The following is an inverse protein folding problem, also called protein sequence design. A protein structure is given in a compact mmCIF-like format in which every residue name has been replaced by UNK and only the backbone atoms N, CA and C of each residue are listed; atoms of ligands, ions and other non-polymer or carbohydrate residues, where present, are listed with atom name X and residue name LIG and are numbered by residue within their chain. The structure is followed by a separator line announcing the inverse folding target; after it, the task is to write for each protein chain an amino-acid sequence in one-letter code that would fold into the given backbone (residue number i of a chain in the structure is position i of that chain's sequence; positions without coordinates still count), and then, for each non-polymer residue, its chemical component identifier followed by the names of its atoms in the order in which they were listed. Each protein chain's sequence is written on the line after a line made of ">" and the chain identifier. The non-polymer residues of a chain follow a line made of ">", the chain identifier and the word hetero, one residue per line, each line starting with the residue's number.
data_IF_173932999578
#
_entry.id   IF_173932999578
#
_cell.length_a   1.000
_cell.length_b   1.000
_cell.length_c   1.000
_cell.angle_alpha   90.00
_cell.angle_beta   90.00
_cell.angle_gamma   90.00
#
_symmetry.space_group_name_H-M   'P 1'
#
loop_
_entity.id
_entity.type
_entity.pdbx_description
1 polymer ?
#
# COMPACT_ATOMS: atom_id res chain seq x y z
N UNK A 1 -28.86 0.78 15.96
CA UNK A 1 -27.63 1.14 14.85
C UNK A 1 -26.98 2.58 14.69
N UNK A 2 -27.74 3.45 14.89
CA UNK A 2 -27.17 4.92 15.41
C UNK A 2 -26.27 5.32 15.96
N UNK A 3 -26.73 4.87 17.33
CA UNK A 3 -25.51 4.91 18.34
C UNK A 3 -24.38 4.28 17.94
N UNK A 4 -23.89 3.07 17.46
CA UNK A 4 -22.21 3.05 17.43
C UNK A 4 -21.42 3.67 16.15
N UNK A 5 -21.87 4.52 15.40
CA UNK A 5 -21.50 5.41 14.60
C UNK A 5 -21.47 6.91 15.25
N UNK A 6 -22.43 7.33 15.77
CA UNK A 6 -22.81 9.18 16.78
C UNK A 6 -21.49 9.50 16.29
N UNK A 7 -21.65 11.28 15.83
CA UNK A 7 -20.36 11.53 15.21
C UNK A 7 -19.44 11.59 14.80
N UNK A 8 -19.63 10.54 14.18
CA UNK A 8 -18.44 9.71 12.63
C UNK A 8 -17.71 11.02 11.63
N UNK A 9 -18.89 11.68 11.33
CA UNK A 9 -18.79 13.13 10.38
C UNK A 9 -17.46 13.52 11.16
N UNK A 10 -17.95 14.41 12.37
CA UNK A 10 -17.36 14.99 13.36
C UNK A 10 -15.48 14.79 13.26
N UNK A 11 -15.88 13.24 13.87
CA UNK A 11 -14.60 13.41 13.70
C UNK A 11 -14.03 12.81 12.73
N UNK A 12 -14.36 12.44 11.46
CA UNK A 12 -13.60 12.03 10.26
C UNK A 12 -13.03 13.69 9.52
N UNK A 13 -13.99 14.83 10.12
CA UNK A 13 -13.44 16.28 9.23
C UNK A 13 -12.04 16.09 10.80
N UNK A 14 -12.19 16.07 11.94
CA UNK A 14 -10.85 16.26 12.79
C UNK A 14 -9.40 15.89 12.51
N UNK A 15 -9.45 14.58 12.09
CA UNK A 15 -8.37 13.54 10.88
C UNK A 15 -8.24 14.51 10.05
N UNK A 16 -9.08 14.84 9.36
CA UNK A 16 -8.58 15.66 8.17
C UNK A 16 -7.82 16.90 8.33
N UNK A 17 -8.41 17.14 9.29
CA UNK A 17 -7.66 19.26 9.90
C UNK A 17 -6.05 18.66 10.46
N UNK A 18 -5.89 17.65 11.24
CA UNK A 18 -4.53 17.40 11.78
C UNK A 18 -3.85 16.54 10.99
N UNK A 19 -4.52 16.01 9.63
CA UNK A 19 -3.56 15.75 8.16
C UNK A 19 -3.54 16.62 7.31
N UNK A 20 -3.66 17.85 7.27
CA UNK A 20 -4.21 19.18 6.02
C UNK A 20 -3.05 19.11 5.62
N UNK A 21 -1.57 18.74 6.17
CA UNK A 21 -0.57 18.65 5.45
C UNK A 21 0.01 17.62 5.03
N UNK A 22 0.26 16.49 6.05
CA UNK A 22 0.39 14.90 5.48
C UNK A 22 -0.09 14.45 4.41
N UNK A 23 -1.55 14.13 4.51
CA UNK A 23 -2.43 13.74 3.30
C UNK A 23 -2.02 14.53 2.17
N UNK A 24 -2.65 16.07 1.66
CA UNK A 24 -1.90 16.76 0.35
C UNK A 24 0.09 16.15 -0.10
N UNK A 25 0.48 16.43 1.01
CA UNK A 25 2.04 16.14 0.64
C UNK A 25 1.90 14.36 0.29
N UNK A 26 1.84 13.37 0.72
CA UNK A 26 1.70 12.02 0.06
C UNK A 26 0.97 12.46 -1.61
N UNK A 27 -0.23 12.84 -1.86
CA UNK A 27 -1.05 12.95 -2.48
C UNK A 27 0.01 13.52 -4.06
N UNK A 28 0.21 14.71 -3.89
CA UNK A 28 1.17 15.55 -4.60
C UNK A 28 2.54 14.74 -4.69
N UNK A 29 3.25 14.54 -4.08
CA UNK A 29 4.13 13.49 -4.58
C UNK A 29 4.20 12.22 -5.11
N UNK A 30 2.89 11.44 -5.16
CA UNK A 30 2.57 10.12 -5.90
C UNK A 30 2.35 10.38 -7.38
N UNK A 31 0.94 11.46 -7.48
CA UNK A 31 0.66 12.08 -8.60
C UNK A 31 1.80 12.77 -9.24
N UNK A 32 2.09 13.49 -8.77
CA UNK A 32 3.31 14.35 -9.54
C UNK A 32 4.34 13.36 -10.37
N UNK A 33 4.83 12.52 -9.49
CA UNK A 33 6.13 11.48 -9.43
C UNK A 33 5.76 10.79 -10.61
N UNK A 34 4.16 9.90 -10.81
CA UNK A 34 3.54 9.05 -11.86
C UNK A 34 3.61 9.94 -12.92
N UNK A 35 2.76 11.00 -12.90
CA UNK A 35 2.82 11.94 -14.08
C UNK A 35 4.48 12.03 -14.91
N UNK A 36 5.02 12.60 -13.96
CA UNK A 36 6.43 13.06 -14.24
C UNK A 36 7.14 11.86 -15.06
N UNK A 37 7.01 10.84 -14.78
CA UNK A 37 7.50 9.38 -15.57
C UNK A 37 6.78 8.77 -16.57
N UNK A 38 5.26 9.01 -16.36
CA UNK A 38 4.24 9.31 -17.71
C UNK A 38 4.96 9.99 -19.26
N UNK A 39 5.43 11.00 -18.35
CA UNK A 39 5.74 12.05 -19.56
C UNK A 39 7.05 11.62 -19.98
N UNK A 40 8.05 11.50 -19.53
CA UNK A 40 9.45 11.13 -19.46
C UNK A 40 9.93 9.91 -20.18
N UNK A 41 8.61 8.77 -19.96
CA UNK A 41 9.19 7.51 -21.09
C UNK A 41 8.93 7.71 -22.28
N UNK A 42 7.91 8.36 -22.63
CA UNK A 42 7.99 8.30 -24.60
C UNK A 42 9.09 9.43 -25.16
N UNK A 43 9.43 10.77 -24.41
CA UNK A 43 10.85 11.30 -24.77
C UNK A 43 11.82 10.29 -24.71
N UNK A 44 12.28 9.51 -23.73
CA UNK A 44 13.50 8.67 -24.22
C UNK A 44 12.99 7.27 -24.74
N UNK A 45 12.12 7.18 -25.78
CA UNK A 45 11.89 5.76 -26.51
C UNK A 45 10.93 6.39 -27.43
N UNK A 46 11.38 7.71 -28.26
CA UNK A 46 10.12 8.38 -28.84
C UNK A 46 10.02 7.42 -30.44
N UNK A 47 10.84 6.12 -31.05
CA UNK A 47 10.62 5.49 -31.72
C UNK A 47 9.81 3.91 -31.42
N UNK A 48 8.86 3.17 -32.59
CA UNK A 48 8.42 2.23 -31.85
C UNK A 48 9.25 1.01 -32.14
N UNK A 49 11.01 1.43 -32.78
CA UNK A 49 11.80 0.28 -32.54
C UNK A 49 12.43 0.40 -30.96
N UNK A 50 12.74 1.78 -30.63
CA UNK A 50 13.36 1.01 -29.28
C UNK A 50 12.32 0.78 -28.93
N UNK A 51 11.14 1.33 -28.10
CA UNK A 51 9.95 0.31 -27.39
C UNK A 51 10.26 -0.82 -27.54
N UNK A 52 10.38 -1.43 -28.79
CA UNK A 52 10.43 -3.16 -29.23
C UNK A 52 11.72 -3.49 -28.89
N UNK A 53 12.81 -2.94 -28.74
CA UNK A 53 13.90 -3.55 -28.22
C UNK A 53 13.92 -3.45 -26.79
N UNK A 54 13.56 -2.25 -26.00
CA UNK A 54 13.13 -2.39 -24.29
C UNK A 54 12.15 -3.53 -24.35
N UNK A 55 11.01 -4.11 -24.96
CA UNK A 55 10.14 -4.92 -24.85
C UNK A 55 11.12 -6.35 -24.45
N UNK A 56 12.07 -6.56 -25.36
CA UNK A 56 12.88 -7.96 -25.50
C UNK A 56 13.42 -7.73 -24.32
N UNK A 57 14.31 -6.53 -23.69
CA UNK A 57 14.91 -6.69 -22.76
C UNK A 57 13.98 -6.90 -21.46
N UNK A 58 12.58 -6.86 -21.15
CA UNK A 58 11.67 -7.35 -20.73
C UNK A 58 11.65 -8.06 -20.24
N UNK A 59 11.51 -9.45 -21.10
CA UNK A 59 11.22 -10.60 -20.88
C UNK A 59 12.21 -11.20 -20.13
N UNK A 60 13.48 -11.05 -19.73
CA UNK A 60 14.34 -11.27 -18.48
C UNK A 60 13.33 -11.52 -17.45
N UNK A 61 13.54 -12.68 -16.71
CA UNK A 61 13.03 -13.52 -15.54
C UNK A 61 13.56 -11.99 -14.22
N UNK A 62 14.87 -12.11 -14.02
CA UNK A 62 15.03 -10.82 -13.09
C UNK A 62 13.98 -9.45 -13.03
N UNK A 63 13.82 -9.29 -14.24
CA UNK A 63 12.73 -7.83 -14.67
C UNK A 63 11.80 -7.82 -14.49
N UNK A 64 10.97 -9.14 -14.47
CA UNK A 64 9.60 -9.80 -14.53
C UNK A 64 9.36 -9.70 -13.12
N UNK A 65 10.19 -10.38 -12.53
CA UNK A 65 10.38 -10.35 -10.58
C UNK A 65 10.39 -8.97 -10.09
N UNK A 66 11.22 -7.84 -10.60
CA UNK A 66 10.86 -6.59 -10.39
C UNK A 66 9.56 -5.64 -10.40
N UNK A 67 9.58 -5.43 -11.78
CA UNK A 67 8.52 -4.73 -12.48
C UNK A 67 6.72 -5.37 -12.59
N UNK A 68 6.86 -6.92 -12.94
CA UNK A 68 5.91 -7.50 -12.85
C UNK A 68 5.59 -8.41 -14.59
N UNK A 69 4.70 -8.86 -14.97
CA UNK A 69 5.12 -9.27 -16.31
C UNK A 69 4.69 -8.36 -17.96
N UNK A 70 5.42 -8.63 -18.31
CA UNK A 70 5.11 -7.39 -19.67
C UNK A 70 4.26 -7.89 -20.64
N UNK A 71 3.01 -6.86 -20.30
CA UNK A 71 1.57 -7.24 -21.63
C UNK A 71 1.78 -6.23 -22.60
N UNK A 72 1.17 -6.62 -24.08
CA UNK A 72 1.77 -5.86 -25.18
C UNK A 72 2.63 -5.75 -25.90
N UNK A 73 3.72 -6.77 -25.35
CA UNK A 73 4.78 -6.64 -25.90
C UNK A 73 5.14 -7.07 -27.35
N UNK A 74 4.52 -7.11 -28.13
CA UNK A 74 4.50 -7.54 -29.42
C UNK A 74 3.97 -5.83 -30.60
N UNK A 75 3.32 -5.17 -29.50
CA UNK A 75 2.80 -4.20 -29.90
C UNK A 75 3.04 -2.82 -28.59
N UNK A 76 4.52 -2.62 -28.17
CA UNK A 76 4.91 -2.00 -26.81
C UNK A 76 5.01 -0.29 -26.61
N UNK A 77 3.59 0.26 -26.70
CA UNK A 77 2.76 1.58 -26.43
C UNK A 77 3.71 1.72 -25.35
N UNK A 78 3.56 3.00 -25.40
CA UNK A 78 3.93 4.52 -24.07
C UNK A 78 2.90 4.19 -23.23
N UNK A 79 1.83 4.01 -23.47
CA UNK A 79 1.27 3.17 -22.24
C UNK A 79 1.09 2.00 -21.89
N UNK A 80 1.04 1.02 -22.48
CA UNK A 80 2.10 -0.07 -21.75
C UNK A 80 3.11 -0.27 -21.37
N UNK A 81 3.83 0.71 -22.04
CA UNK A 81 5.27 0.80 -20.90
C UNK A 81 5.30 1.28 -19.82
N UNK A 82 4.14 2.48 -19.93
CA UNK A 82 4.54 3.52 -18.44
C UNK A 82 3.63 2.52 -17.48
N UNK A 83 2.48 1.86 -17.80
CA UNK A 83 2.18 0.67 -16.87
C UNK A 83 2.99 -0.13 -16.24
N UNK A 84 3.36 -1.03 -17.07
CA UNK A 84 4.49 -1.93 -17.14
C UNK A 84 5.96 -1.43 -15.85
N UNK A 85 6.25 -0.26 -15.83
CA UNK A 85 7.34 0.16 -15.53
C UNK A 85 7.13 0.30 -13.66
N UNK A 86 6.06 1.24 -14.05
CA UNK A 86 4.80 1.91 -12.85
C UNK A 86 4.03 1.64 -12.14
N UNK A 87 3.08 0.49 -12.29
CA UNK A 87 2.02 0.54 -11.64
C UNK A 87 2.49 -0.39 -10.66
N UNK A 88 3.63 -1.16 -10.67
CA UNK A 88 3.80 -2.38 -9.16
C UNK A 88 4.71 -0.90 -7.78
N UNK A 89 5.28 -0.60 -8.66
CA UNK A 89 6.11 0.80 -8.03
C UNK A 89 5.23 1.51 -6.97
N UNK A 90 3.93 1.99 -7.94
CA UNK A 90 3.43 3.36 -7.26
C UNK A 90 2.35 1.99 -6.30
N UNK A 91 1.82 1.25 -6.75
CA UNK A 91 1.33 0.60 -5.52
C UNK A 91 1.79 0.41 -4.33
N UNK A 92 2.94 -0.19 -4.22
CA UNK A 92 3.72 -0.37 -3.85
C UNK A 92 3.98 1.09 -2.54
N UNK A 93 4.12 2.01 -3.15
CA UNK A 93 3.94 3.02 -2.56
C UNK A 93 2.40 3.83 -1.67
N UNK A 94 1.47 3.85 -2.71
CA UNK A 94 0.45 4.08 -2.25
C UNK A 94 -0.03 2.68 -1.05
N UNK A 95 0.39 1.26 -1.19
CA UNK A 95 0.62 1.04 0.00
C UNK A 95 1.00 0.98 1.86
N UNK A 96 2.22 1.73 1.31
CA UNK A 96 3.24 2.27 2.47
C UNK A 96 2.59 3.09 2.83
N UNK A 97 1.83 4.41 2.05
CA UNK A 97 1.49 5.73 1.94
C UNK A 97 -0.22 4.99 3.20
N UNK A 98 -0.85 4.35 2.96
CA UNK A 98 -1.80 3.75 3.76
C UNK A 98 -1.33 2.90 5.19
N UNK A 99 -0.55 2.06 4.96
CA UNK A 99 -0.03 1.24 6.38
C UNK A 99 0.12 2.35 7.50
N UNK A 100 1.17 3.35 6.90
CA UNK A 100 1.23 4.79 7.82
C UNK A 100 0.37 5.83 8.47
N UNK A 101 -0.53 5.89 7.39
CA UNK A 101 -2.01 6.79 7.60
C UNK A 101 -3.14 5.88 8.19
N UNK A 102 -2.96 4.60 8.44
CA UNK A 102 -4.05 3.88 9.22
C UNK A 102 -3.04 3.21 10.82
N UNK A 103 -2.22 2.85 10.64
CA UNK A 103 -1.76 2.86 11.68
C UNK A 103 -1.79 3.99 12.72
N UNK A 104 -1.12 5.34 12.49
CA UNK A 104 -0.96 6.73 12.83
C UNK A 104 -2.94 6.93 13.64
N UNK A 105 -3.69 6.57 12.87
CA UNK A 105 -5.13 6.95 13.45
C UNK A 105 -5.89 5.51 13.85
N UNK A 106 -5.63 5.09 14.17
CA UNK A 106 -6.25 3.11 14.44
C UNK A 106 -5.54 3.64 16.29
N UNK A 107 -3.83 2.27 16.20
CA UNK A 107 -3.25 1.93 17.19
C UNK A 107 -2.70 3.12 18.01
N UNK A 108 -1.43 3.79 16.98
CA UNK A 108 -1.05 5.11 17.68
C UNK A 108 -1.88 5.66 17.89
N UNK A 109 -2.97 6.04 17.99
CA UNK A 109 -4.28 7.36 18.67
C UNK A 109 -4.82 6.23 19.94
N UNK A 110 -4.76 5.06 19.93
CA UNK A 110 -5.17 4.41 21.42
C UNK A 110 -3.85 4.51 22.35
N UNK A 111 -2.53 3.84 21.48
CA UNK A 111 -1.62 4.10 22.34
C UNK A 111 -1.26 5.35 23.08
N UNK A 112 -1.47 6.20 22.22
CA UNK A 112 -1.55 7.57 23.33
C UNK A 112 -2.24 7.97 23.60
N UNK A 113 -3.56 7.52 24.13
CA UNK A 113 -4.73 7.36 25.15
C UNK A 113 -6.03 8.76 24.01
N UNK A 114 -5.95 8.91 23.12
CA UNK A 114 -6.57 9.58 22.46
C UNK A 114 -7.98 9.25 21.75
N UNK A 115 -7.90 7.99 21.93
CA UNK A 115 -9.16 7.04 21.96
C UNK A 115 -9.98 6.82 23.08
N UNK A 116 -9.28 6.84 24.34
CA UNK A 116 -10.38 7.01 25.50
C UNK A 116 -10.84 8.45 25.71
N UNK A 117 -9.64 9.77 25.39
CA UNK A 117 -10.53 10.81 25.25
C UNK A 117 -12.01 11.23 24.26
N UNK A 118 -11.78 10.11 23.21
CA UNK A 118 -12.70 10.85 22.02
C UNK A 118 -14.10 9.75 22.77
N UNK A 119 -14.12 8.53 23.65
CA UNK A 119 -15.17 7.55 24.26
C UNK A 119 -15.29 8.47 25.43
N UNK A 120 -14.62 9.55 25.90
CA UNK A 120 -15.45 10.39 26.84
C UNK A 120 -16.60 11.24 26.61
N UNK A 121 -16.21 11.68 25.14
CA UNK A 121 -17.50 12.81 24.42
C UNK A 121 -18.27 11.55 23.88
N UNK A 122 -19.46 12.33 23.31
CA UNK A 122 -20.80 11.48 22.98
C UNK A 122 -20.34 11.14 21.42
N UNK A 123 -19.29 10.09 21.53
CA UNK A 123 -19.04 9.24 20.14
C UNK A 123 -19.53 7.81 20.17
N UNK A 124 -19.98 7.13 19.02
CA UNK A 124 -20.26 5.74 18.80
C UNK A 124 -18.74 4.93 19.11
N UNK A 125 -18.89 3.80 19.77
CA UNK A 125 -17.87 3.32 19.81
C UNK A 125 -16.90 2.87 18.53
N UNK A 126 -17.50 2.71 17.90
CA UNK A 126 -16.60 2.47 16.45
C UNK A 126 -16.80 3.71 15.22
N UNK A 127 -16.84 4.56 15.65
CA UNK A 127 -16.91 6.10 15.15
C UNK A 127 -15.23 6.48 15.08
N UNK A 128 -14.58 6.29 16.00
CA UNK A 128 -13.41 6.73 15.38
C UNK A 128 -12.58 5.46 14.71
N UNK A 129 -12.67 4.51 14.49
CA UNK A 129 -12.31 3.37 13.53
C UNK A 129 -12.79 4.11 12.41
N UNK A 130 -14.30 3.97 12.05
CA UNK A 130 -14.97 4.35 11.06
C UNK A 130 -14.57 5.62 10.16
N UNK A 131 -14.20 6.51 10.85
CA UNK A 131 -13.85 7.75 10.68
C UNK A 131 -12.09 8.19 10.10
N UNK A 132 -12.03 7.20 10.07
CA UNK A 132 -10.20 7.00 9.94
C UNK A 132 -10.36 5.98 8.91
N UNK A 133 -11.38 5.27 8.07
CA UNK A 133 -11.32 4.19 7.16
C UNK A 133 -12.12 5.37 5.84
N UNK A 134 -13.19 5.98 6.58
CA UNK A 134 -13.40 7.42 5.57
C UNK A 134 -13.16 8.07 4.61
N UNK A 135 -11.74 8.77 5.99
CA UNK A 135 -10.78 9.59 4.89
C UNK A 135 -10.00 9.14 4.17
N UNK A 136 -9.07 7.56 4.79
CA UNK A 136 -8.54 6.73 3.84
C UNK A 136 -9.31 6.57 2.57
N UNK A 137 -10.64 6.25 2.27
CA UNK A 137 -11.30 5.62 1.14
C UNK A 137 -11.45 6.91 0.31
N UNK A 138 -11.90 8.48 1.06
CA UNK A 138 -11.75 9.78 -0.05
C UNK A 138 -10.21 9.88 -0.10
N UNK A 139 -9.91 9.60 0.52
CA UNK A 139 -8.12 10.06 0.33
C UNK A 139 -7.69 9.32 -1.15
N UNK A 140 -8.14 7.56 -0.94
CA UNK A 140 -7.59 6.65 -2.30
C UNK A 140 -8.32 7.13 -3.37
N UNK A 141 -9.76 7.49 -3.49
CA UNK A 141 -10.26 8.08 -4.48
C UNK A 141 -9.78 9.35 -5.07
N UNK A 142 -9.40 10.22 -4.21
CA UNK A 142 -8.45 11.76 -5.00
C UNK A 142 -7.42 11.28 -5.53
N UNK A 143 -6.55 9.60 -4.83
CA UNK A 143 -5.47 9.63 -5.66
C UNK A 143 -5.70 8.74 -7.28
N UNK A 144 -6.72 8.38 -7.38
CA UNK A 144 -7.21 7.45 -8.48
C UNK A 144 -7.71 8.65 -9.26
N UNK A 145 -8.74 9.93 -9.06
CA UNK A 145 -9.04 10.37 -10.19
C UNK A 145 -8.14 11.61 -10.69
N UNK A 146 -7.28 12.22 -9.69
CA UNK A 146 -6.03 13.37 -10.01
C UNK A 146 -4.56 12.41 -10.48
N UNK A 147 -4.79 10.77 -10.42
CA UNK A 147 -3.80 10.09 -11.05
C UNK A 147 -4.25 9.91 -12.72
N UNK A 148 -5.57 9.46 -12.45
CA UNK A 148 -6.34 9.14 -14.00
C UNK A 148 -6.21 10.28 -14.96
N UNK A 149 -6.90 11.22 -14.54
CA UNK A 149 -6.82 12.37 -15.01
C UNK A 149 -5.50 13.29 -15.71
N UNK A 150 -4.80 13.34 -14.51
CA UNK A 150 -3.07 13.63 -14.57
C UNK A 150 -2.36 12.98 -15.74
N UNK A 151 -2.65 11.69 -15.73
CA UNK A 151 -1.97 10.55 -16.75
C UNK A 151 -2.59 10.89 -18.15
N UNK A 152 -4.05 10.74 -18.48
CA UNK A 152 -5.17 11.54 -19.53
C UNK A 152 -4.38 12.33 -20.39
N UNK A 153 -4.35 13.40 -19.25
CA UNK A 153 -3.79 15.07 -19.89
C UNK A 153 -2.42 15.72 -20.59
N UNK A 154 -1.41 13.96 -20.39
CA UNK A 154 -0.48 14.04 -21.28
C UNK A 154 -0.38 13.77 -22.49
N UNK A 155 -2.29 13.65 -23.08
CA UNK A 155 -2.32 13.94 -24.61
C UNK A 155 -1.47 12.64 -25.61
N UNK A 156 -1.09 11.60 -25.06
CA UNK A 156 -0.21 10.52 -25.59
C UNK A 156 -1.46 9.36 -26.30
N UNK A 157 -1.56 9.34 -27.66
CA UNK A 157 -2.59 8.18 -28.36
C UNK A 157 -3.06 7.17 -27.28
N UNK A 158 -1.62 6.51 -27.00
CA UNK A 158 -1.75 5.49 -26.36
C UNK A 158 -2.24 5.18 -24.61
N UNK A 159 -2.19 6.79 -24.21
CA UNK A 159 -2.69 6.83 -22.56
C UNK A 159 -4.14 7.30 -23.14
N UNK A 160 -5.00 6.23 -22.98
CA UNK A 160 -6.40 6.69 -23.13
C UNK A 160 -7.42 7.15 -22.00
N UNK A 161 -8.33 7.59 -21.28
CA UNK A 161 -8.92 7.81 -20.53
C UNK A 161 -9.50 6.56 -19.88
N UNK A 162 -9.54 5.46 -20.78
CA UNK A 162 -10.36 4.08 -19.92
C UNK A 162 -8.78 3.69 -19.34
N UNK A 163 -7.68 3.20 -19.76
CA UNK A 163 -6.79 2.63 -19.51
C UNK A 163 -6.23 3.40 -18.44
N UNK A 164 -6.32 4.80 -18.18
CA UNK A 164 -5.76 6.23 -17.27
C UNK A 164 -6.59 6.18 -15.88
N UNK A 165 -8.10 5.51 -16.42
CA UNK A 165 -9.11 5.41 -15.14
C UNK A 165 -8.81 4.31 -14.19
N UNK A 166 -8.32 2.74 -15.15
CA UNK A 166 -8.26 1.52 -14.62
C UNK A 166 -6.70 1.89 -13.90
N UNK A 167 -6.06 2.78 -13.95
CA UNK A 167 -4.71 2.86 -13.35
C UNK A 167 -4.96 2.78 -12.17
N UNK A 168 -5.58 4.71 -12.40
CA UNK A 168 -6.21 5.32 -11.10
C UNK A 168 -6.63 4.53 -9.91
N UNK A 169 -7.65 3.74 -10.87
CA UNK A 169 -8.66 2.75 -9.64
C UNK A 169 -7.80 1.81 -9.07
N UNK A 170 -6.92 1.12 -9.90
CA UNK A 170 -5.66 0.05 -9.60
C UNK A 170 -4.94 0.53 -8.21
N UNK A 171 -4.70 1.81 -8.41
CA UNK A 171 -3.91 2.55 -6.87
C UNK A 171 -4.73 2.61 -6.19
N UNK A 172 -6.03 2.82 -6.27
CA UNK A 172 -7.20 3.31 -5.07
C UNK A 172 -7.06 1.65 -4.46
N UNK A 173 -7.73 1.08 -5.06
CA UNK A 173 -8.20 -0.21 -4.67
C UNK A 173 -6.82 -0.96 -3.86
N UNK A 174 -5.77 -0.41 -4.32
CA UNK A 174 -4.34 -1.49 -2.97
C UNK A 174 -4.45 -0.48 -2.39
N UNK A 175 -4.53 0.79 -2.12
CA UNK A 175 -4.70 1.93 -1.05
C UNK A 175 -5.40 1.84 0.21
N UNK A 176 -6.97 1.38 -0.75
CA UNK A 176 -8.26 1.11 0.29
C UNK A 176 -7.93 -0.67 1.51
N UNK A 177 -7.17 -2.05 0.27
CA UNK A 177 -6.62 -3.00 0.80
C UNK A 177 -5.71 -3.03 1.86
N UNK A 178 -4.57 -1.85 1.50
CA UNK A 178 -3.80 -2.25 2.65
C UNK A 178 -3.88 -1.17 4.34
N UNK A 179 -5.31 -0.27 3.81
CA UNK A 179 -5.78 0.37 4.85
C UNK A 179 -6.69 -0.26 5.69
N UNK A 180 -7.55 -1.20 5.11
CA UNK A 180 -8.25 -2.31 5.32
C UNK A 180 -7.58 -3.38 6.56
N UNK A 181 -6.36 -3.95 6.09
CA UNK A 181 -5.56 -4.53 6.12
C UNK A 181 -4.58 -4.31 7.60
N UNK A 182 -4.56 -3.12 7.65
CA UNK A 182 -3.40 -2.34 8.90
C UNK A 182 -4.61 -2.08 9.90
N UNK A 183 -6.07 -1.82 9.70
CA UNK A 183 -6.57 -1.33 10.46
C UNK A 183 -7.31 -3.14 10.99
N UNK A 184 -7.38 -3.73 10.23
CA UNK A 184 -7.48 -5.42 10.98
C UNK A 184 -6.08 -5.90 12.09
N UNK A 185 -5.05 -5.32 11.52
CA UNK A 185 -3.81 -6.25 12.32
C UNK A 185 -3.69 -5.07 13.18
N UNK A 186 -3.88 -3.55 13.46
CA UNK A 186 -4.57 -2.70 14.41
C UNK A 186 -5.24 -3.52 15.54
N UNK A 187 -6.43 -4.52 15.18
CA UNK A 187 -7.45 -4.98 16.42
C UNK A 187 -6.44 -6.26 16.94
N UNK A 188 -5.51 -6.64 16.57
CA UNK A 188 -4.58 -8.42 16.52
C UNK A 188 -3.76 -7.63 17.21
N UNK A 189 -3.28 -6.21 17.20
CA UNK A 189 -1.56 -5.97 17.79
C UNK A 189 -2.37 -5.27 19.13
N UNK A 190 -1.39 -4.73 20.15
CA UNK A 190 -1.19 -4.21 21.24
C UNK A 190 -0.74 -3.03 21.15
N UNK A 191 0.64 -2.76 20.25
CA UNK A 191 1.40 -1.22 20.29
C UNK A 191 1.30 -1.10 18.30
N UNK A 192 1.66 0.18 18.37
CA UNK A 192 1.41 0.53 16.99
C UNK A 192 2.61 0.03 16.06
N UNK A 193 3.67 -0.21 16.84
CA UNK A 193 5.07 -0.77 16.58
C UNK A 193 4.66 -2.31 15.37
N UNK A 194 3.76 -2.58 16.22
CA UNK A 194 3.52 -4.64 15.88
C UNK A 194 2.60 -4.26 14.91
N UNK A 195 1.63 -3.11 15.18
CA UNK A 195 0.75 -3.24 13.56
C UNK A 195 1.69 -2.40 12.58
N UNK A 196 2.10 -1.87 12.15
CA UNK A 196 2.95 -1.43 11.71
C UNK A 196 3.82 -2.67 10.91
N UNK A 197 4.91 -3.41 11.76
CA UNK A 197 5.61 -4.42 11.61
C UNK A 197 4.95 -5.52 10.67
N UNK A 198 3.52 -6.05 11.32
CA UNK A 198 2.74 -7.12 10.52
C UNK A 198 2.40 -6.19 9.14
N UNK A 199 1.93 -5.37 8.70
CA UNK A 199 0.82 -4.77 8.03
C UNK A 199 2.63 -4.46 6.68
N UNK A 200 4.08 -4.13 6.76
CA UNK A 200 5.00 -4.14 6.41
C UNK A 200 5.16 -5.61 5.83
N UNK A 201 5.34 -6.49 6.56
CA UNK A 201 5.75 -7.99 6.79
C UNK A 201 5.06 -8.51 5.67
N UNK A 202 3.44 -8.13 5.71
CA UNK A 202 2.74 -8.40 4.82
C UNK A 202 2.76 -8.09 3.19
N UNK A 203 3.23 -6.79 3.16
CA UNK A 203 3.66 -5.91 1.80
C UNK A 203 4.55 -6.37 1.09
N UNK A 204 5.68 -6.73 2.14
CA UNK A 204 7.29 -7.34 1.36
C UNK A 204 6.93 -9.19 1.18
N UNK A 205 6.17 -9.31 1.79
CA UNK A 205 5.77 -11.15 1.55
C UNK A 205 4.71 -11.11 0.25
N UNK A 206 3.74 -10.07 0.10
CA UNK A 206 3.14 -10.21 -0.72
C UNK A 206 3.67 -9.28 -2.11
N UNK A 207 5.05 -8.75 -2.13
CA UNK A 207 5.64 -8.35 -3.37
C UNK A 207 6.38 -10.01 -3.64
N UNK A 208 7.09 -10.53 -2.67
CA UNK A 208 7.86 -11.35 -2.93
C UNK A 208 7.14 -12.68 -3.97
N UNK A 209 5.87 -12.92 -3.15
CA UNK A 209 5.30 -14.01 -4.06
C UNK A 209 4.42 -13.35 -5.25
N UNK A 210 4.13 -12.29 -5.55
CA UNK A 210 4.11 -11.32 -6.82
C UNK A 210 5.02 -11.64 -7.45
N UNK A 211 6.13 -11.46 -7.27
CA UNK A 211 7.35 -11.57 -8.31
C UNK A 211 8.01 -12.81 -8.46
N UNK A 212 7.73 -14.02 -7.58
CA UNK A 212 8.08 -15.33 -7.96
C UNK A 212 6.61 -15.81 -8.90
N UNK A 213 5.78 -15.53 -8.31
CA UNK A 213 4.55 -16.08 -9.09
C UNK A 213 4.37 -15.65 -10.63
N UNK A 214 5.11 -14.09 -10.47
CA UNK A 214 4.93 -14.04 -12.33
C UNK A 214 5.96 -14.41 -12.83
N UNK A 215 6.82 -15.30 -12.59
CA UNK A 215 8.14 -15.98 -13.30
C UNK A 215 7.99 -17.13 -13.24
N UNK A 216 7.53 -17.93 -12.11
CA UNK A 216 7.10 -19.40 -12.76
C UNK A 216 5.45 -20.11 -12.40
N UNK A 217 5.13 -19.43 -11.82
CA UNK A 217 3.30 -20.06 -11.10
C UNK A 217 2.34 -18.72 -11.04
N UNK A 218 1.49 -18.17 -11.99
CA UNK A 218 0.62 -17.37 -11.81
C UNK A 218 -0.45 -17.30 -10.97
N UNK A 219 -1.06 -18.33 -10.19
CA UNK A 219 -1.40 -18.66 -9.62
C UNK A 219 -0.81 -18.16 -8.07
N UNK A 220 -0.18 -17.81 -7.46
CA UNK A 220 0.94 -17.30 -6.41
C UNK A 220 0.90 -16.01 -7.15
N UNK A 221 0.82 -15.69 -7.86
CA UNK A 221 0.85 -13.96 -8.37
C UNK A 221 -0.57 -13.54 -8.08
N UNK A 222 -1.56 -14.25 -8.44
CA UNK A 222 -3.14 -14.11 -7.91
C UNK A 222 -3.24 -13.92 -6.40
N UNK A 223 -2.66 -14.65 -5.90
CA UNK A 223 -2.90 -14.80 -4.78
C UNK A 223 -2.76 -13.32 -3.64
N UNK A 224 -1.33 -12.85 -4.16
CA UNK A 224 -0.55 -11.34 -3.61
C UNK A 224 -1.92 -10.42 -4.51
N UNK A 225 -2.34 -9.58 -3.68
CA UNK A 225 -2.99 -8.23 -3.89
C UNK A 225 -2.00 -7.58 -5.09
N UNK A 226 -0.72 -7.13 -4.88
CA UNK A 226 -0.15 -6.49 -5.96
C UNK A 226 -0.10 -7.17 -7.18
N UNK A 227 0.33 -8.48 -7.40
CA UNK A 227 -0.12 -9.74 -8.12
C UNK A 227 -1.50 -9.49 -9.48
N UNK A 228 -2.09 -9.37 -8.51
CA UNK A 228 -3.95 -8.71 -8.99
C UNK A 228 -4.00 -7.89 -9.81
N UNK A 229 -3.17 -6.93 -9.06
CA UNK A 229 -3.71 -5.53 -9.62
C UNK A 229 -2.68 -5.48 -10.97
N UNK A 230 -1.87 -6.49 -11.34
CA UNK A 230 -1.13 -6.43 -12.38
C UNK A 230 -1.87 -6.97 -13.46
N UNK A 231 -2.96 -7.61 -12.87
CA UNK A 231 -3.41 -8.88 -14.07
C UNK A 231 -4.65 -7.59 -15.16
N UNK A 232 -4.88 -6.33 -14.22
CA UNK A 232 -5.42 -5.36 -14.91
C UNK A 232 -5.01 -5.13 -16.45
N UNK A 233 -3.96 -5.29 -16.92
CA UNK A 233 -3.07 -5.29 -17.72
C UNK A 233 -3.73 -3.54 -18.50
N UNK A 234 -3.18 -2.96 -17.80
CA UNK A 234 -3.88 -0.80 -17.93
C UNK A 234 -3.07 -0.80 -19.33
N UNK A 235 -4.17 -0.06 -20.17
CA UNK A 235 -3.28 0.41 -21.58
C UNK A 235 -3.18 -1.01 -23.08
N UNK A 236 -3.38 -2.30 -22.37
CA UNK A 236 -3.42 -3.00 -23.70
C UNK A 236 -4.97 -3.96 -23.25
N UNK A 237 -5.45 -4.47 -22.27
CA UNK A 237 -6.39 -5.12 -22.57
C UNK A 237 -7.74 -5.07 -21.52
N UNK A 238 -7.01 -3.79 -20.71
CA UNK A 238 -7.82 -3.17 -19.37
C UNK A 238 -9.20 -3.98 -18.57
N UNK A 239 -8.68 -4.78 -18.09
CA UNK A 239 -10.02 -6.00 -17.30
C UNK A 239 -9.78 -4.95 -15.84
N UNK A 240 -11.29 -4.93 -15.57
CA UNK A 240 -11.57 -4.08 -14.32
C UNK A 240 -11.94 -5.00 -13.05
N UNK A 241 -12.17 -6.54 -13.69
CA UNK A 241 -12.04 -7.95 -12.68
C UNK A 241 -11.13 -7.83 -11.43
N UNK A 242 -9.87 -7.29 -11.76
CA UNK A 242 -8.68 -7.61 -10.40
C UNK A 242 -9.11 -6.54 -9.61
N UNK A 243 -9.59 -5.14 -10.02
CA UNK A 243 -10.01 -3.99 -9.28
C UNK A 243 -11.08 -4.56 -8.08
N UNK A 244 -12.18 -4.80 -8.80
CA UNK A 244 -13.43 -5.51 -8.12
C UNK A 244 -13.12 -6.31 -7.13
N UNK A 245 -12.23 -7.82 -7.01
CA UNK A 245 -11.92 -8.52 -6.35
C UNK A 245 -10.78 -8.18 -5.54
N UNK A 246 -10.31 -7.15 -5.26
CA UNK A 246 -9.23 -6.07 -4.76
C UNK A 246 -10.20 -5.75 -3.89
N UNK A 247 -11.10 -4.51 -4.19
CA UNK A 247 -11.88 -3.78 -3.32
C UNK A 247 -13.07 -4.61 -2.38
N UNK A 248 -13.11 -5.87 -3.52
CA UNK A 248 -14.14 -6.91 -2.48
C UNK A 248 -13.66 -7.57 -1.31
N UNK A 249 -12.25 -8.01 -1.36
CA UNK A 249 -11.58 -8.34 -0.42
C UNK A 249 -11.57 -7.17 0.97
N UNK A 250 -10.91 -6.11 0.23
CA UNK A 250 -11.10 -4.89 1.16
C UNK A 250 -12.36 -4.71 1.94
N UNK A 251 -13.43 -4.70 1.75
CA UNK A 251 -14.63 -4.74 1.93
C UNK A 251 -14.65 -5.74 3.64
N UNK A 252 -14.20 -7.06 3.09
CA UNK A 252 -14.38 -7.96 4.06
C UNK A 252 -13.03 -8.06 5.23
N UNK A 253 -12.24 -7.16 4.66
CA UNK A 253 -10.90 -7.03 6.05
C UNK A 253 -11.60 -5.89 6.61
N UNK A 254 -12.22 -4.61 6.03
CA UNK A 254 -12.66 -3.97 6.97
C UNK A 254 -13.92 -4.34 7.93
N UNK A 255 -14.54 -4.90 7.62
CA UNK A 255 -16.01 -5.77 8.22
C UNK A 255 -15.40 -6.33 9.28
N UNK A 256 -14.27 -7.42 8.79
CA UNK A 256 -13.42 -8.24 10.04
C UNK A 256 -12.64 -7.07 11.27
N UNK A 257 -12.28 -5.99 10.97
CA UNK A 257 -11.66 -5.24 11.60
C UNK A 257 -12.60 -3.93 12.50
N UNK A 258 -14.15 -4.16 11.85
CA UNK A 258 -14.82 -3.51 13.20
C UNK A 258 -15.52 -4.55 13.34
N UNK A 259 -15.31 -5.01 13.22
CA UNK A 259 -16.36 -6.63 14.29
C UNK A 259 -15.36 -6.74 15.46
N UNK A 260 -13.99 -7.30 15.06
CA UNK A 260 -12.98 -6.94 15.94
C UNK A 260 -12.66 -5.61 17.27
N UNK A 261 -13.34 -4.75 16.26
CA UNK A 261 -13.20 -3.26 16.98
C UNK A 261 -14.25 -3.81 18.18
N UNK A 262 -15.45 -4.61 17.90
CA UNK A 262 -16.55 -3.95 18.42
C UNK A 262 -16.46 -5.24 19.70
N UNK A 263 -15.73 -6.44 20.16
CA UNK A 263 -15.88 -7.02 21.00
C UNK A 263 -14.34 -7.00 21.83
N UNK A 264 -13.20 -6.09 21.17
CA UNK A 264 -11.77 -5.94 21.83
C UNK A 264 -12.28 -5.02 23.20
N UNK A 265 -11.82 -5.10 23.94
CA UNK A 265 -11.33 -3.74 25.08
C UNK A 265 -10.47 -3.00 24.50
N UNK A 266 -10.46 -2.20 24.98
CA UNK A 266 -9.30 -0.94 24.55
C UNK A 266 -7.78 -1.10 25.38
N UNK A 267 -6.83 -0.68 24.61
CA UNK A 267 -5.76 -0.91 24.97
C UNK A 267 -5.09 -2.70 24.91
N UNK A 268 -5.90 -3.33 24.79
CA UNK A 268 -6.06 -4.81 24.16
C UNK A 268 -5.58 -5.02 22.92
N UNK A 269 -5.07 -6.74 22.77
CA UNK A 269 -4.97 -6.94 21.62
C UNK A 269 -5.36 -8.49 21.76
N UNK A 270 -5.63 -8.80 20.21
CA UNK A 270 -5.60 -10.53 20.86
C UNK A 270 -4.69 -11.39 20.32
N UNK A 271 -3.49 -10.76 19.83
CA UNK A 271 -1.86 -11.41 20.08
C UNK A 271 -1.05 -10.70 21.14
N UNK A 272 -1.19 -11.30 22.79
CA UNK A 272 -0.61 -10.57 23.20
C UNK A 272 1.08 -10.86 23.70
N UNK A 273 1.47 -9.33 23.78
CA UNK A 273 3.05 -9.40 24.11
C UNK A 273 3.81 -10.15 24.83
N UNK A 274 4.53 -11.20 24.37
CA UNK A 274 5.14 -11.80 25.04
C UNK A 274 6.17 -10.74 26.22
N UNK A 275 6.34 -11.42 27.44
CA UNK A 275 7.09 -10.76 28.34
C UNK A 275 8.44 -10.89 28.38
N UNK A 276 9.18 -9.45 28.17
CA UNK A 276 10.79 -9.63 27.89
C UNK A 276 11.74 -10.24 28.34
N UNK A 277 12.61 -10.84 28.52
CA UNK A 277 13.67 -11.28 29.48
C UNK A 277 14.12 -10.47 30.84
N UNK A 278 13.45 -11.29 32.05
CA UNK A 278 13.77 -10.34 33.34
C UNK A 278 15.45 -9.90 33.15
N UNK A 279 16.21 -10.44 32.57
CA UNK A 279 17.79 -10.28 32.94
C UNK A 279 18.13 -9.93 31.52
N UNK A 280 19.15 -9.27 30.72
CA UNK A 280 19.64 -8.64 30.16
C UNK A 280 20.89 -9.76 29.88
N UNK A 281 21.15 -10.28 28.72
CA UNK A 281 22.56 -10.98 27.98
C UNK A 281 23.82 -10.42 28.78
N UNK A 282 24.53 -10.92 28.95
CA UNK A 282 26.20 -10.64 28.67
C UNK A 282 26.55 -9.63 27.63
N UNK A 283 26.10 -9.90 26.88
CA UNK A 283 26.44 -9.07 24.89
C UNK A 283 26.00 -7.67 25.40
N UNK A 284 24.77 -7.49 26.36
CA UNK A 284 24.22 -6.11 26.14
C UNK A 284 24.65 -5.35 27.69
N UNK A 285 25.83 -5.96 28.40
CA UNK A 285 26.82 -4.85 28.97
C UNK A 285 27.83 -4.01 28.42
N UNK A 286 27.69 -4.20 27.23
CA UNK A 286 28.80 -3.30 25.96
C UNK A 286 27.63 -2.41 25.57
N UNK A 287 28.54 -1.15 25.52
CA UNK A 287 27.81 -0.09 24.43
C UNK A 287 27.44 -0.21 22.93
N UNK A 288 28.61 -1.16 22.62
CA UNK A 288 28.33 -2.06 21.12
C UNK A 288 27.38 -2.83 20.87
N UNK A 289 27.37 -3.74 21.94
CA UNK A 289 26.06 -4.61 22.22
C UNK A 289 24.73 -4.18 22.20
N UNK A 290 24.49 -3.30 22.98
CA UNK A 290 23.61 -2.17 23.36
C UNK A 290 23.19 -1.33 21.87
N UNK A 291 23.92 -0.87 21.27
CA UNK A 291 23.70 -0.32 20.15
C UNK A 291 23.38 -1.27 18.97
N UNK A 292 23.79 -2.06 18.92
CA UNK A 292 23.21 -3.29 17.67
C UNK A 292 22.39 -3.79 18.01
N UNK A 293 21.74 -3.98 19.16
CA UNK A 293 20.33 -4.32 20.28
C UNK A 293 19.15 -3.16 19.63
N UNK A 294 19.29 -2.25 19.75
CA UNK A 294 18.38 -0.84 19.48
C UNK A 294 18.50 -0.60 18.19
N UNK A 295 19.21 -0.92 17.48
CA UNK A 295 19.05 -0.75 15.42
C UNK A 295 19.09 -1.91 15.01
N UNK A 296 19.07 -3.47 15.58
CA UNK A 296 18.83 -4.22 15.25
C UNK A 296 17.81 -3.90 13.84
N UNK A 297 16.45 -3.71 14.23
CA UNK A 297 15.84 -3.68 12.95
C UNK A 297 16.08 -2.88 11.75
N UNK A 298 16.70 -1.58 11.84
CA UNK A 298 17.34 -0.95 10.52
C UNK A 298 18.39 -1.98 9.90
N UNK A 299 19.34 -2.64 10.76
CA UNK A 299 20.75 -2.94 10.18
C UNK A 299 20.07 -4.24 9.00
N UNK A 300 19.02 -5.25 9.77
CA UNK A 300 18.36 -6.36 9.38
C UNK A 300 17.64 -5.38 8.00
N UNK A 301 16.98 -4.20 7.93
CA UNK A 301 16.20 -3.81 6.80
C UNK A 301 17.04 -3.93 5.97
N UNK A 302 18.23 -2.89 6.19
CA UNK A 302 19.20 -2.55 5.01
C UNK A 302 20.06 -4.00 4.54
N UNK A 303 20.37 -4.73 5.38
CA UNK A 303 21.30 -6.33 4.82
C UNK A 303 20.11 -6.60 4.27
N UNK A 304 18.88 -7.06 4.00
CA UNK A 304 18.24 -7.44 3.44
C UNK A 304 18.00 -7.02 2.28
N UNK A 305 17.78 -5.45 2.19
CA UNK A 305 17.60 -4.41 1.25
C UNK A 305 18.52 -4.40 0.24
N UNK A 306 20.16 -4.69 0.66
CA UNK A 306 21.17 -4.74 -0.23
C UNK A 306 21.66 -6.07 -0.66
N UNK A 307 21.03 -7.29 0.06
CA UNK A 307 21.12 -8.92 -0.59
C UNK A 307 19.97 -8.94 -1.87
N UNK A 308 18.76 -8.41 -1.91
CA UNK A 308 17.96 -8.33 -2.45
C UNK A 308 18.33 -7.58 -4.11
N UNK A 309 18.60 -6.16 -3.80
CA UNK A 309 19.28 -5.54 -4.69
C UNK A 309 20.33 -6.52 -5.13
N UNK A 310 21.48 -6.92 -4.30
CA UNK A 310 22.68 -7.81 -5.41
C UNK A 310 22.09 -9.12 -6.12
N UNK A 311 21.28 -9.52 -5.30
CA UNK A 311 20.58 -10.42 -6.57
C UNK A 311 20.05 -10.35 -7.73
N UNK A 312 19.11 -9.00 -7.59
CA UNK A 312 18.72 -8.80 -8.47
C UNK A 312 19.35 -8.04 -10.16
N UNK A 313 20.91 -7.57 -9.44
CA UNK A 313 21.63 -7.21 -10.52
C UNK A 313 23.30 -8.66 -10.76
N UNK A 314 22.94 -9.46 -10.33
CA UNK A 314 23.43 -10.95 -10.34
C UNK A 314 22.94 -11.84 -10.88
#
# INVERSE_FOLDING_TARGET
>A
MSRLYTNTGKLARFILRRNRIRIPVWIVSIVSFTIMIGAMLPELYPTSIERQMMAETLKNPAVTFMVGPGYGLDNYTDGAMMAHYMLAFTAVTVGIMNILLTATHTREDEEYGRIEMIRSLPAGPLSPLTAAFLILIITNVIIFLTVAFGLYSLGFESIDLGGSLLYGASLGAIGIFFSALTGFFAQLTTNNRSTIGYSFGFLIIAYIARGIGDVENEILSLISPLGLILRTQVYVNNYWWPVLVTVGVSVVLFGLALYLNSVRDLGSGFIPTKPGRSKGSVFLSSPLGLSLRLQRTPIIAWVIGMFILGVSYG
#
